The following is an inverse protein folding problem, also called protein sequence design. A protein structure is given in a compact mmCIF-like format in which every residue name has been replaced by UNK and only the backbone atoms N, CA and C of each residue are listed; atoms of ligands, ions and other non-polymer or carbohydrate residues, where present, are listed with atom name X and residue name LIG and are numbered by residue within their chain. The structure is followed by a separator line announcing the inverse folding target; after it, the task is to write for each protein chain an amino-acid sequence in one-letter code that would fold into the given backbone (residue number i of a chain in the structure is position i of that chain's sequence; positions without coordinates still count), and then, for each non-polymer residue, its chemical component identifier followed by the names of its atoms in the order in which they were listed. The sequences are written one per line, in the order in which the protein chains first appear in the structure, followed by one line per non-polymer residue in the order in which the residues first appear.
data_IF_646648829874
#
_entry.id   IF_646648829874
#
_cell.length_a   1.000
_cell.length_b   1.000
_cell.length_c   1.000
_cell.angle_alpha   90.00
_cell.angle_beta   90.00
_cell.angle_gamma   90.00
#
_symmetry.space_group_name_H-M   'P 1'
#
loop_
_entity.id
_entity.type
_entity.pdbx_description
1 polymer ?
#
# COMPACT_ATOMS: atom_id res chain seq x y z
N UNK A 1 15.50 -5.57 -5.68
CA UNK A 1 15.79 -4.33 -4.99
C UNK A 1 14.49 -4.11 -4.01
N UNK A 2 15.11 -3.29 -2.98
CA UNK A 2 14.01 -3.06 -2.51
C UNK A 2 13.73 -1.06 -2.26
N UNK A 3 12.39 -1.23 -2.25
CA UNK A 3 11.56 0.70 -2.54
C UNK A 3 11.40 0.86 -0.85
N UNK A 4 11.36 1.91 -0.97
CA UNK A 4 11.00 2.48 0.29
C UNK A 4 9.57 2.58 0.12
N UNK A 5 8.55 2.49 1.19
CA UNK A 5 7.34 2.88 1.00
C UNK A 5 6.81 3.93 2.23
N UNK A 6 5.90 4.84 2.25
CA UNK A 6 5.17 5.33 3.09
C UNK A 6 4.37 4.62 3.44
N UNK A 7 3.87 4.65 4.39
CA UNK A 7 2.55 3.95 5.45
C UNK A 7 1.82 4.99 5.65
N UNK A 8 0.50 5.14 5.47
CA UNK A 8 -0.44 5.88 6.30
C UNK A 8 -1.74 4.85 7.25
N UNK A 9 -2.31 5.40 8.17
CA UNK A 9 -3.38 4.57 8.09
C UNK A 9 -4.58 5.86 8.56
N UNK A 10 -5.74 5.42 7.83
CA UNK A 10 -6.46 6.27 6.85
C UNK A 10 -8.39 5.39 6.91
N UNK A 11 -9.10 6.16 6.55
CA UNK A 11 -10.41 5.57 6.85
C UNK A 11 -10.76 5.28 5.15
N UNK A 12 -10.33 3.81 4.71
CA UNK A 12 -10.54 3.46 3.46
C UNK A 12 -12.04 2.92 3.48
N UNK A 13 -12.53 3.34 2.20
CA UNK A 13 -14.12 2.69 1.60
C UNK A 13 -14.61 1.10 1.75
N UNK A 14 -15.35 1.14 2.62
CA UNK A 14 -15.73 -0.47 2.86
C UNK A 14 -17.62 -0.75 1.93
N UNK A 15 -17.60 -2.11 2.27
CA UNK A 15 -18.65 -2.24 1.71
C UNK A 15 -20.23 -1.89 2.40
N UNK A 16 -19.75 -1.29 3.78
CA UNK A 16 -21.24 -0.61 4.73
C UNK A 16 -20.38 0.87 5.27
N UNK A 17 -19.53 1.71 4.53
CA UNK A 17 -19.43 2.52 4.85
C UNK A 17 -17.51 2.70 5.01
N UNK A 18 -16.88 3.74 5.44
CA UNK A 18 -15.72 3.64 6.02
C UNK A 18 -15.04 2.86 7.10
N UNK A 19 -14.06 2.60 6.88
CA UNK A 19 -13.59 1.37 8.13
C UNK A 19 -12.23 1.68 7.75
N UNK A 20 -11.61 2.07 9.16
CA UNK A 20 -9.70 1.49 9.41
C UNK A 20 -9.34 0.97 8.33
N UNK A 21 -8.04 1.19 7.89
CA UNK A 21 -7.69 1.01 6.54
C UNK A 21 -5.98 1.16 6.55
N UNK A 22 -5.40 1.00 5.87
CA UNK A 22 -4.18 1.41 5.17
C UNK A 22 -3.84 1.79 4.15
N UNK A 23 -3.02 3.05 3.76
CA UNK A 23 -2.30 3.55 2.35
C UNK A 23 -0.74 3.15 2.13
N UNK A 24 -0.37 2.57 1.06
CA UNK A 24 1.03 2.65 1.06
C UNK A 24 1.38 3.17 -0.04
N UNK A 25 2.14 4.15 -0.05
CA UNK A 25 3.12 4.88 -1.10
C UNK A 25 4.20 4.80 -1.60
N UNK A 26 4.54 4.60 -2.41
CA UNK A 26 5.57 4.33 -3.16
C UNK A 26 6.58 5.79 -3.30
N UNK A 27 7.40 5.73 -2.61
CA UNK A 27 8.31 7.20 -2.47
C UNK A 27 9.17 7.59 -3.91
N UNK A 28 8.94 6.65 -4.39
CA UNK A 28 9.85 7.26 -5.91
C UNK A 28 8.55 7.32 -6.95
N UNK A 29 7.40 7.22 -7.27
CA UNK A 29 6.63 7.53 -8.27
C UNK A 29 5.46 7.96 -7.50
N UNK A 30 4.91 8.12 -6.12
CA UNK A 30 3.68 8.75 -5.77
C UNK A 30 2.80 7.72 -5.79
N UNK A 31 2.61 6.55 -6.51
CA UNK A 31 1.51 5.48 -6.36
C UNK A 31 1.09 5.09 -5.34
N UNK A 32 0.03 5.26 -5.18
CA UNK A 32 -0.67 4.39 -3.63
C UNK A 32 -1.35 3.46 -4.15
N UNK A 33 -1.25 2.20 -2.92
CA UNK A 33 -2.98 1.13 -2.88
C UNK A 33 -2.85 1.31 -1.25
N UNK A 34 -4.55 0.84 -1.31
CA UNK A 34 -5.47 0.85 -0.06
C UNK A 34 -5.56 -0.06 0.61
N UNK A 35 -5.46 -0.31 1.27
CA UNK A 35 -6.59 -1.70 1.60
C UNK A 35 -7.44 -1.26 3.20
N UNK A 36 -8.50 -2.24 3.22
CA UNK A 36 -9.04 -2.70 4.68
C UNK A 36 -8.21 -2.90 5.44
N UNK A 37 -8.29 -2.93 6.88
CA UNK A 37 -7.76 -3.49 8.28
C UNK A 37 -6.20 -2.93 8.17
N UNK A 38 -5.89 -2.54 9.57
CA UNK A 38 -4.94 -1.72 9.37
C UNK A 38 -3.21 -2.65 10.27
N UNK A 39 -3.74 -4.45 10.30
CA UNK A 39 -2.45 -4.70 10.53
C UNK A 39 -1.33 -5.47 9.22
N UNK A 40 -0.56 -6.29 9.36
CA UNK A 40 0.63 -6.38 8.39
C UNK A 40 0.11 -7.46 6.97
N UNK A 41 -1.26 -7.88 7.30
CA UNK A 41 -1.88 -8.39 6.39
C UNK A 41 -2.29 -7.82 5.20
N UNK A 42 -2.81 -6.25 5.90
CA UNK A 42 -3.37 -5.23 4.90
C UNK A 42 -1.88 -4.47 4.39
N UNK A 43 -0.82 -4.25 5.13
CA UNK A 43 0.00 -3.79 5.13
C UNK A 43 0.99 -4.47 3.58
N UNK A 44 0.97 -5.77 3.55
CA UNK A 44 1.21 -6.69 2.66
C UNK A 44 0.50 -6.96 1.44
N UNK A 45 -0.98 -7.10 1.61
CA UNK A 45 -1.79 -6.66 0.57
C UNK A 45 -1.10 -5.43 -0.45
N UNK A 46 -1.31 -4.31 -0.20
CA UNK A 46 -0.70 -2.58 -0.43
C UNK A 46 0.76 -3.14 -1.19
N UNK A 47 1.60 -3.60 -0.56
CA UNK A 47 3.21 -4.35 -1.34
C UNK A 47 2.70 -4.82 -2.27
N UNK A 48 2.04 -6.00 -2.23
CA UNK A 48 1.96 -6.77 -3.74
C UNK A 48 1.28 -5.77 -4.55
N UNK A 49 0.06 -5.19 -4.27
CA UNK A 49 -0.30 -4.48 -5.62
C UNK A 49 0.25 -2.91 -5.83
N UNK A 50 1.05 -2.89 -4.88
CA UNK A 50 2.34 -1.81 -5.73
C UNK A 50 3.67 -2.58 -6.65
N UNK A 51 3.85 -3.42 -6.06
CA UNK A 51 4.39 -4.10 -7.38
C UNK A 51 4.09 -4.63 -8.81
N UNK A 52 2.80 -4.93 -8.70
CA UNK A 52 1.95 -4.98 -10.09
C UNK A 52 1.61 -4.10 -10.78
N UNK A 53 1.56 -2.64 -9.79
CA UNK A 53 0.86 -1.38 -10.13
C UNK A 53 1.67 -0.40 -10.48
N UNK A 54 2.90 -0.17 -9.84
CA UNK A 54 3.76 0.58 -10.24
C UNK A 54 4.48 1.26 -11.68
N UNK A 55 4.08 2.03 -11.77
CA UNK A 55 3.92 3.08 -13.34
C UNK A 55 5.41 2.66 -13.86
N UNK A 56 6.43 2.63 -12.70
CA UNK A 56 7.67 2.37 -13.07
C UNK A 56 8.14 0.82 -13.54
N UNK A 57 7.09 -0.24 -13.01
CA UNK A 57 7.19 -1.26 -13.68
C UNK A 57 8.49 -2.22 -12.71
N UNK A 58 8.82 -1.70 -11.31
CA UNK A 58 9.25 -2.60 -10.74
C UNK A 58 9.50 -3.76 -10.03
N UNK A 59 10.12 -4.56 -10.67
CA UNK A 59 10.14 -6.08 -9.99
C UNK A 59 10.48 -6.27 -8.70
N UNK A 60 10.18 -5.34 -7.52
CA UNK A 60 11.03 -4.76 -6.39
C UNK A 60 9.74 -5.15 -5.01
N UNK A 61 10.57 -5.52 -4.26
CA UNK A 61 10.17 -6.09 -2.71
C UNK A 61 9.78 -4.32 -2.11
N UNK A 62 8.29 -4.37 -1.58
CA UNK A 62 7.98 -2.63 -0.76
C UNK A 62 8.11 -2.90 0.18
N UNK A 63 9.19 -2.60 1.34
CA UNK A 63 9.29 -2.50 2.64
C UNK A 63 8.18 -1.60 3.25
N UNK A 64 7.31 -2.12 3.99
CA UNK A 64 6.58 -1.45 4.56
C UNK A 64 6.81 -1.09 6.17
N UNK A 65 6.90 -0.14 6.47
CA UNK A 65 7.71 0.40 7.42
C UNK A 65 6.42 1.98 8.59
#
# INVERSE_FOLDING_TARGET
MRVASTTNYVDVEGDYGFVDGVEVTCDRCGHYEESCGTGDGSLGRCATLLRQNCPRGENNFYEVG
#
